data_IF_872554472157
#
_entry.id   IF_872554472157
#
_cell.length_a   1.000
_cell.length_b   1.000
_cell.length_c   1.000
_cell.angle_alpha   90.00
_cell.angle_beta   90.00
_cell.angle_gamma   90.00
#
_symmetry.space_group_name_H-M   'P 1'
#
loop_
_entity.id
_entity.type
_entity.pdbx_description
1 polymer ?
#
# COMPACT_ATOMS: atom_id res chain seq x y z
N UNK A 1 -12.03 -3.08 -18.40
CA UNK A 1 -12.76 -3.45 -16.78
C UNK A 1 -11.91 -2.23 -16.19
N UNK A 2 -13.11 -2.10 -14.96
CA UNK A 2 -13.04 -0.75 -14.01
C UNK A 2 -11.93 -1.12 -13.07
N UNK A 3 -10.80 -0.59 -13.09
CA UNK A 3 -9.68 -0.65 -11.86
C UNK A 3 -10.09 0.66 -11.28
N UNK A 4 -8.46 0.24 -9.93
CA UNK A 4 -8.64 0.85 -8.51
C UNK A 4 -7.35 1.13 -7.98
N UNK A 5 -6.85 1.75 -7.47
CA UNK A 5 -5.58 1.61 -6.58
C UNK A 5 -6.09 1.12 -4.98
N UNK A 6 -5.36 0.30 -4.30
CA UNK A 6 -5.92 -0.03 -2.60
C UNK A 6 -3.95 0.01 -1.98
N UNK A 7 -4.34 0.77 -0.97
CA UNK A 7 -2.96 0.40 -0.67
C UNK A 7 -2.86 -0.83 1.12
N UNK A 8 -4.49 -1.14 1.23
CA UNK A 8 -4.55 -2.44 2.27
C UNK A 8 -6.14 -2.92 2.28
N UNK A 9 -6.06 -4.15 2.28
CA UNK A 9 -7.33 -4.80 2.87
C UNK A 9 -7.16 -5.37 4.29
N UNK A 10 -8.04 -4.18 5.13
CA UNK A 10 -8.09 -5.22 6.54
C UNK A 10 -9.38 -5.81 6.72
N UNK A 11 -9.13 -6.82 7.22
CA UNK A 11 -9.98 -8.02 7.60
C UNK A 11 -10.66 -7.71 9.23
N UNK A 12 -11.53 -8.56 9.51
CA UNK A 12 -11.96 -8.57 10.60
C UNK A 12 -12.01 -7.14 11.74
N UNK A 13 -12.22 -6.04 10.76
CA UNK A 13 -12.72 -4.70 11.44
C UNK A 13 -14.21 -4.80 11.90
N UNK A 14 -13.92 -3.83 13.61
CA UNK A 14 -15.34 -4.22 14.21
C UNK A 14 -15.41 -2.71 14.49
N UNK A 15 -14.61 -2.24 14.34
CA UNK A 15 -14.97 -0.10 14.47
C UNK A 15 -15.14 0.52 13.43
N UNK A 16 -15.01 -0.49 12.00
CA UNK A 16 -15.45 0.37 10.54
C UNK A 16 -17.00 0.83 10.26
N UNK A 17 -17.73 0.04 11.28
CA UNK A 17 -18.75 0.03 11.45
C UNK A 17 -19.67 -1.17 11.89
N UNK A 18 -21.36 -1.53 11.62
CA UNK A 18 -21.51 -2.84 12.20
C UNK A 18 -21.30 -4.37 12.22
N UNK A 19 -21.04 -4.88 12.86
CA UNK A 19 -20.94 -6.70 12.33
C UNK A 19 -19.21 -6.69 11.73
N UNK A 20 -19.04 -7.63 11.87
CA UNK A 20 -17.28 -8.11 11.24
C UNK A 20 -17.37 -7.49 9.85
N UNK A 21 -16.77 -6.57 9.55
CA UNK A 21 -15.95 -5.67 8.19
C UNK A 21 -14.68 -6.15 7.75
N UNK A 22 -14.83 -5.90 6.07
CA UNK A 22 -13.89 -5.73 5.50
C UNK A 22 -13.57 -4.38 5.14
N UNK A 23 -12.68 -3.55 5.78
CA UNK A 23 -12.27 -2.39 5.53
C UNK A 23 -10.98 -2.21 3.96
N UNK A 24 -11.83 -1.77 2.62
CA UNK A 24 -10.59 -1.58 1.75
C UNK A 24 -10.15 -0.18 1.94
N UNK A 25 -9.14 -0.06 1.63
CA UNK A 25 -8.24 1.10 2.02
C UNK A 25 -7.74 1.61 0.09
N UNK A 26 -8.51 2.54 -0.09
CA UNK A 26 -8.07 3.73 -1.49
C UNK A 26 -7.01 4.47 -1.72
N UNK A 27 -6.32 4.32 -2.44
CA UNK A 27 -5.38 5.61 -2.66
C UNK A 27 -5.77 6.64 -3.64
N UNK A 28 -5.59 7.93 -3.40
CA UNK A 28 -5.57 8.70 -4.34
C UNK A 28 -6.95 9.51 -2.63
N UNK A 29 -6.31 10.99 -2.35
CA UNK A 29 -7.21 12.23 -1.99
C UNK A 29 -6.99 13.35 -1.86
N UNK A 30 -8.06 14.17 -2.15
CA UNK A 30 -7.64 15.49 -2.67
C UNK A 30 -7.67 16.54 -1.25
N UNK A 31 -7.43 16.14 -0.45
CA UNK A 31 -7.64 16.84 1.30
C UNK A 31 -5.81 16.37 1.97
N UNK A 32 -5.33 17.44 1.91
CA UNK A 32 -4.41 17.84 3.18
C UNK A 32 -4.50 17.85 4.49
N UNK A 33 -5.20 16.71 5.45
CA UNK A 33 -5.56 17.05 6.64
C UNK A 33 -4.06 17.01 7.66
N UNK A 34 -3.66 18.13 8.54
CA UNK A 34 -2.87 18.18 9.36
C UNK A 34 -2.55 16.71 10.10
N UNK A 35 -3.46 16.29 10.71
CA UNK A 35 -3.56 14.78 10.94
C UNK A 35 -4.15 13.53 10.10
N UNK A 36 -3.66 13.68 8.75
CA UNK A 36 -3.80 12.47 8.26
C UNK A 36 -3.92 11.40 9.33
N UNK A 37 -4.88 10.25 9.12
CA UNK A 37 -5.02 9.01 9.96
C UNK A 37 -4.22 7.97 8.69
N UNK A 38 -4.44 8.37 7.40
CA UNK A 38 -3.99 7.39 6.21
C UNK A 38 -2.80 8.24 5.02
N UNK A 39 -1.98 8.92 5.55
CA UNK A 39 -1.19 9.81 4.70
C UNK A 39 -0.81 8.86 3.61
N UNK A 40 -0.63 7.70 3.42
CA UNK A 40 -0.10 6.67 2.23
C UNK A 40 -1.10 6.45 1.50
N UNK A 41 -2.53 6.84 1.60
CA UNK A 41 -3.75 7.34 0.70
C UNK A 41 -3.72 8.50 0.16
N UNK A 42 -3.20 9.38 0.10
CA UNK A 42 -2.94 11.00 -0.22
C UNK A 42 -2.66 10.24 -1.41
N UNK A 43 -1.28 9.88 -2.04
CA UNK A 43 -1.08 9.95 -3.61
C UNK A 43 -1.53 8.89 -3.97
N UNK A 44 -2.32 9.15 -5.27
CA UNK A 44 -2.90 8.14 -6.50
C UNK A 44 -2.08 7.15 -6.65
N UNK A 45 -0.59 7.09 -7.38
CA UNK A 45 0.38 6.47 -7.23
C UNK A 45 1.02 5.86 -6.38
N UNK A 46 1.18 4.33 -6.99
CA UNK A 46 1.50 3.31 -5.83
C UNK A 46 2.82 4.08 -5.68
N UNK A 47 3.87 4.15 -4.36
CA UNK A 47 5.33 4.62 -4.30
C UNK A 47 6.16 3.69 -3.10
N UNK A 48 6.97 4.16 -3.44
CA UNK A 48 8.41 3.39 -2.60
C UNK A 48 8.23 3.54 -1.15
N UNK A 49 7.77 3.10 -0.43
CA UNK A 49 8.27 3.53 1.43
C UNK A 49 9.42 2.10 1.49
N UNK A 50 10.22 3.36 2.17
CA UNK A 50 11.57 2.94 2.83
C UNK A 50 11.25 3.13 4.38
N UNK A 51 11.67 2.09 4.98
CA UNK A 51 11.69 1.72 6.99
C UNK A 51 12.91 1.59 7.19
N UNK A 52 13.57 2.45 7.88
CA UNK A 52 15.15 2.68 7.92
C UNK A 52 15.68 1.47 9.10
N UNK A 53 14.57 1.49 10.32
CA UNK A 53 14.58 0.97 11.12
C UNK A 53 14.41 -0.72 10.93
N UNK A 54 14.22 -1.16 9.72
CA UNK A 54 14.07 -2.65 9.12
C UNK A 54 15.65 -2.99 8.53
N UNK A 55 16.00 -1.42 7.81
CA UNK A 55 16.89 -1.99 7.18
C UNK A 55 18.47 -2.69 7.28
N UNK A 56 18.91 -3.62 7.16
CA UNK A 56 19.97 -4.32 8.03
C UNK A 56 20.94 -4.04 7.05
N UNK A 57 21.07 -3.42 5.61
CA UNK A 57 21.99 -2.55 4.59
C UNK A 57 23.13 -3.97 4.13
N UNK A 58 22.06 -4.67 3.43
CA UNK A 58 22.79 -5.60 2.51
C UNK A 58 22.92 -5.31 1.22
N UNK A 59 22.51 -4.11 0.68
CA UNK A 59 23.03 -3.38 -0.56
C UNK A 59 22.50 -4.05 -1.78
N UNK A 60 21.66 -5.05 -0.95
CA UNK A 60 21.06 -5.71 -2.58
C UNK A 60 19.87 -4.77 -3.24
N UNK A 61 19.58 -4.15 -2.84
CA UNK A 61 18.13 -3.08 -3.42
C UNK A 61 19.98 -1.91 -4.53
N UNK A 62 20.51 -1.77 -3.87
CA UNK A 62 21.59 -0.96 -4.75
C UNK A 62 22.31 -1.27 -5.54
N UNK A 63 22.69 -2.62 -6.02
CA UNK A 63 23.35 -3.58 -6.51
C UNK A 63 22.27 -3.69 -7.94
N UNK A 64 20.55 -3.98 -7.50
CA UNK A 64 19.88 -4.53 -8.28
C UNK A 64 19.07 -2.86 -8.93
N UNK A 65 19.47 -2.17 -8.58
CA UNK A 65 18.74 -0.96 -9.15
C UNK A 65 19.06 -0.83 -10.18
N UNK A 66 17.85 -1.13 -11.45
CA UNK A 66 18.12 -0.34 -12.47
C UNK A 66 18.45 0.90 -13.58
N UNK A 67 17.70 1.75 -12.37
CA UNK A 67 18.56 3.28 -12.84
C UNK A 67 19.18 3.89 -11.97
N UNK A 68 20.28 2.54 -11.15
CA UNK A 68 21.56 3.50 -10.18
C UNK A 68 20.96 4.70 -8.99
N UNK A 69 19.88 4.64 -8.57
CA UNK A 69 19.25 5.60 -7.91
C UNK A 69 19.29 5.28 -6.71
N UNK A 70 19.84 4.34 -6.20
CA UNK A 70 20.33 4.11 -4.41
C UNK A 70 21.76 4.20 -4.07
N UNK A 71 22.05 4.75 -2.98
CA UNK A 71 23.56 4.48 -2.28
C UNK A 71 23.13 3.72 -0.75
N UNK A 72 24.29 3.01 -0.87
CA UNK A 72 24.51 2.56 0.83
C UNK A 72 25.04 3.34 1.79
N UNK A 73 25.04 4.03 2.69
CA UNK A 73 25.93 4.92 3.79
C UNK A 73 25.49 4.05 4.95
N UNK A 74 26.11 4.62 5.70
CA UNK A 74 26.35 4.42 7.09
C UNK A 74 24.95 3.96 7.75
N UNK A 75 23.99 5.06 7.90
CA UNK A 75 22.75 4.94 8.46
C UNK A 75 21.13 3.91 7.86
N UNK A 76 21.94 3.46 6.47
CA UNK A 76 20.66 3.22 5.60
C UNK A 76 21.35 3.03 3.95
N UNK A 77 20.01 2.64 3.58
CA UNK A 77 20.07 3.19 1.74
C UNK A 77 18.88 4.39 1.36
N UNK A 78 19.97 5.12 0.89
CA UNK A 78 19.30 7.00 0.66
C UNK A 78 19.30 6.86 -1.24
N UNK A 79 18.58 7.23 -1.22
CA UNK A 79 18.75 8.28 -2.96
C UNK A 79 19.75 8.52 -3.60
N UNK A 80 20.16 8.02 -4.81
CA UNK A 80 21.19 8.68 -5.04
C UNK A 80 21.06 10.26 -6.31
N UNK A 81 21.84 10.68 -7.13
CA UNK A 81 21.72 11.63 -7.95
C UNK A 81 21.07 11.26 -9.01
N UNK A 82 20.81 10.13 -9.28
CA UNK A 82 19.89 9.53 -10.14
C UNK A 82 18.41 8.96 -10.11
N UNK A 83 17.37 9.62 -11.01
CA UNK A 83 16.21 9.23 -10.45
C UNK A 83 15.39 7.92 -10.51
N UNK A 84 14.56 7.53 -9.46
CA UNK A 84 14.00 6.24 -9.24
C UNK A 84 12.76 6.38 -10.00
N UNK A 85 12.06 5.52 -10.72
CA UNK A 85 11.09 5.55 -11.56
C UNK A 85 10.08 4.59 -11.20
N UNK A 86 10.14 4.40 -10.08
CA UNK A 86 9.17 3.38 -9.27
C UNK A 86 8.84 2.32 -9.86
N UNK A 87 9.63 1.23 -10.49
CA UNK A 87 10.16 -0.10 -10.82
C UNK A 87 9.86 -0.43 -9.73
N UNK A 88 10.06 -0.89 -8.29
CA UNK A 88 9.51 -1.72 -7.29
C UNK A 88 10.68 -3.02 -7.15
N UNK A 89 11.70 -3.04 -8.16
CA UNK A 89 12.30 -4.04 -8.24
C UNK A 89 13.40 -4.16 -6.49
N UNK A 90 13.46 -3.52 -6.08
CA UNK A 90 14.07 -3.00 -4.90
C UNK A 90 13.04 -3.53 -3.81
N UNK A 91 11.91 -4.00 -3.79
CA UNK A 91 10.49 -4.43 -2.74
C UNK A 91 10.66 -5.60 -3.01
N UNK A 92 11.23 -6.69 -3.81
CA UNK A 92 11.12 -7.86 -4.08
C UNK A 92 12.26 -8.62 -3.92
N UNK A 93 12.94 -7.46 -3.68
CA UNK A 93 14.35 -8.69 -3.39
C UNK A 93 14.50 -8.24 -1.84
N UNK A 94 14.56 -7.51 -1.64
CA UNK A 94 14.58 -6.96 0.21
C UNK A 94 14.47 -8.11 1.11
N UNK A 95 15.22 -8.54 1.72
CA UNK A 95 14.82 -9.65 2.70
C UNK A 95 14.56 -9.09 3.91
N UNK A 96 14.77 -7.73 4.37
CA UNK A 96 14.07 -7.42 5.27
C UNK A 96 12.95 -6.57 5.77
N UNK A 97 12.18 -6.65 4.50
CA UNK A 97 10.99 -5.96 4.00
C UNK A 97 11.35 -4.50 4.41
N UNK A 98 12.53 -3.67 4.54
CA UNK A 98 12.57 -2.72 4.68
C UNK A 98 12.06 -1.72 3.57
N UNK A 99 11.72 -2.16 2.78
CA UNK A 99 11.03 -1.70 0.70
C UNK A 99 9.81 -2.02 0.67
N UNK A 100 8.84 -1.52 0.69
CA UNK A 100 7.49 -1.68 0.22
C UNK A 100 7.08 -0.57 -0.74
N UNK A 101 6.01 -1.59 -1.38
CA UNK A 101 5.36 -1.12 -2.77
C UNK A 101 4.35 -0.92 -1.82
N UNK A 102 3.79 0.76 -2.08
CA UNK A 102 2.31 1.16 -1.14
C UNK A 102 1.60 1.59 -2.40
N UNK A 103 0.78 0.73 -2.43
CA UNK A 103 -0.18 0.48 -3.32
C UNK A 103 -0.14 -0.35 -4.17
N UNK A 104 -1.47 -1.42 -4.65
CA UNK A 104 -1.68 -2.23 -5.90
C UNK A 104 -2.85 -1.84 -6.66
N UNK A 105 -2.57 -1.82 -7.79
CA UNK A 105 -4.12 -1.65 -8.89
C UNK A 105 -4.47 -3.08 -9.19
N UNK A 106 -5.97 -2.93 -8.69
CA UNK A 106 -6.22 -4.46 -9.19
C UNK A 106 -8.14 -3.76 -9.81
N UNK A 107 -8.84 -4.83 -10.47
CA UNK A 107 -9.58 -4.90 -11.06
C UNK A 107 -10.88 -4.72 -9.79
N UNK A 108 -11.64 -4.04 -10.36
CA UNK A 108 -13.27 -4.00 -9.63
C UNK A 108 -13.77 -6.01 -9.26
N UNK A 109 -13.19 -6.73 -9.89
CA UNK A 109 -13.80 -8.31 -10.20
C UNK A 109 -12.76 -9.27 -9.16
N UNK A 110 -11.32 -8.48 -9.22
CA UNK A 110 -10.34 -9.23 -8.39
C UNK A 110 -10.41 -8.90 -6.91
N UNK A 111 -10.52 -7.19 -6.84
CA UNK A 111 -11.08 -6.99 -5.71
C UNK A 111 -12.46 -7.76 -4.70
N UNK A 112 -13.02 -7.92 -5.63
CA UNK A 112 -14.76 -8.65 -5.58
C UNK A 112 -14.41 -9.93 -4.88
N UNK A 113 -13.92 -10.48 -5.74
CA UNK A 113 -13.48 -12.06 -5.63
C UNK A 113 -11.95 -12.53 -3.49
N UNK A 114 -11.62 -10.83 -3.51
CA UNK A 114 -11.03 -11.12 -2.03
C UNK A 114 -12.10 -10.49 -0.62
N UNK A 115 -13.15 -10.12 -1.50
CA UNK A 115 -14.35 -10.15 -0.23
C UNK A 115 -15.30 -10.15 -0.48
N UNK A 116 -15.18 -11.72 -0.99
CA UNK A 116 -16.27 -12.93 -1.15
C UNK A 116 -15.67 -13.96 -0.07
N UNK A 117 -14.40 -13.79 -0.02
CA UNK A 117 -13.79 -14.70 0.71
C UNK A 117 -14.65 -14.60 2.33
N UNK A 118 -14.56 -13.18 2.41
CA UNK A 118 -15.42 -13.01 3.71
C UNK A 118 -16.89 -12.87 4.27
N UNK A 119 -17.28 -13.45 2.81
CA UNK A 119 -18.89 -13.57 3.50
C UNK A 119 -19.20 -14.31 4.32
N UNK A 120 -18.86 -15.82 4.75
CA UNK A 120 -19.12 -16.77 6.09
C UNK A 120 -19.11 -15.66 7.28
N UNK A 121 -18.38 -14.41 6.84
CA UNK A 121 -18.32 -13.51 8.36
C UNK A 121 -19.13 -12.89 8.92
N UNK A 122 -19.52 -11.90 7.37
CA UNK A 122 -20.93 -11.28 6.78
C UNK A 122 -21.57 -11.75 7.13
N UNK A 123 -22.38 -13.09 7.17
CA UNK A 123 -23.69 -13.90 7.48
C UNK A 123 -23.79 -13.97 8.83
N UNK A 124 -23.16 -14.24 9.63
CA UNK A 124 -23.01 -14.87 11.20
C UNK A 124 -22.99 -13.20 11.75
N UNK A 125 -22.32 -12.06 11.33
CA UNK A 125 -22.14 -11.21 11.91
C UNK A 125 -22.93 -9.75 11.87
N UNK A 126 -23.99 -10.35 10.97
CA UNK A 126 -24.65 -8.74 9.73
C UNK A 126 -23.64 -7.59 9.68
N UNK A 127 -22.32 -7.89 9.37
CA UNK A 127 -21.51 -7.43 8.93
C UNK A 127 -21.36 -7.13 7.34
N UNK A 128 -20.22 -6.40 6.63
CA UNK A 128 -19.69 -6.37 5.20
C UNK A 128 -18.69 -5.42 5.01
N UNK A 129 -18.45 -4.85 4.20
CA UNK A 129 -17.40 -3.90 3.25
C UNK A 129 -17.49 -2.65 3.48
N UNK A 130 -16.29 -2.15 4.01
CA UNK A 130 -16.40 -0.69 4.25
C UNK A 130 -15.12 0.01 3.59
N UNK A 131 -14.98 1.18 2.76
CA UNK A 131 -14.35 1.54 1.83
C UNK A 131 -13.71 2.75 2.67
N UNK A 132 -12.91 3.26 2.70
CA UNK A 132 -11.89 3.68 3.95
C UNK A 132 -9.95 4.48 3.07
N UNK A 133 -9.53 5.16 3.65
CA UNK A 133 -8.07 5.41 3.34
C UNK A 133 -8.15 6.66 2.48
N UNK A 134 -7.97 6.85 1.36
CA UNK A 134 -8.12 7.68 0.67
C UNK A 134 -9.90 8.04 0.18
N UNK A 135 -10.07 8.38 -0.91
CA UNK A 135 -11.27 9.53 -1.07
C UNK A 135 -11.73 8.44 -2.24
N UNK A 136 -12.54 7.04 -1.82
CA UNK A 136 -13.11 6.17 -2.97
C UNK A 136 -13.65 7.15 -4.39
N UNK A 137 -14.32 7.74 -4.20
CA UNK A 137 -14.62 8.52 -5.34
C UNK A 137 -12.98 9.23 -6.09
N UNK A 138 -12.32 9.24 -5.85
CA UNK A 138 -10.65 9.77 -6.47
C UNK A 138 -10.38 8.78 -7.45
N UNK A 139 -10.66 7.24 -7.81
CA UNK A 139 -9.98 6.44 -8.78
C UNK A 139 -10.21 6.77 -10.04
N UNK A 140 -9.35 6.58 -10.85
CA UNK A 140 -10.01 7.25 -12.23
C UNK A 140 -9.49 6.29 -13.42
#
# INVERSE_FOLDING_TARGET
MTTGTIFDIKRYAIHDGPGIRTTIFMKGCPLACQWCHNPEGIEPAPFLAYKNERCIRCGECVENCPEEALCLEKDGIFPSDRPCINCFTCTDICPAEAREKVGSELTAVELFGEIEKEIPFYDTSGGGVTFSGGEPLAQL
#
